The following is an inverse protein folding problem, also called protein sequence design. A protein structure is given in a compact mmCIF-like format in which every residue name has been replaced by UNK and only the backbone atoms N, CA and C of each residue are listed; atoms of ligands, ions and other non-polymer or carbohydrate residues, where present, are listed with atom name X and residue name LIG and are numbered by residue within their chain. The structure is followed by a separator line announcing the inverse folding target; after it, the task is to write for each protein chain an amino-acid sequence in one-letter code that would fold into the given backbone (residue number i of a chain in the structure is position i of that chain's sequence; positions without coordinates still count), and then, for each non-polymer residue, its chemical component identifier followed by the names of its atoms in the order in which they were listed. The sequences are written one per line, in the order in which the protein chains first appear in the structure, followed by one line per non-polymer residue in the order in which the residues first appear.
data_IF_410828499865
#
_entry.id   IF_410828499865
#
_cell.length_a   1.000
_cell.length_b   1.000
_cell.length_c   1.000
_cell.angle_alpha   90.00
_cell.angle_beta   90.00
_cell.angle_gamma   90.00
#
_symmetry.space_group_name_H-M   'P 1'
#
loop_
_entity.id
_entity.type
_entity.pdbx_description
1 polymer ?
#
# COMPACT_ATOMS: atom_id res chain seq x y z
N UNK A 1 23.69 -3.25 15.09
CA UNK A 1 24.21 -1.60 15.67
C UNK A 1 24.51 -0.68 14.42
N UNK A 2 23.53 0.75 14.56
CA UNK A 2 23.92 1.87 13.54
C UNK A 2 24.32 3.12 14.22
N UNK A 3 25.54 3.36 13.81
CA UNK A 3 25.83 4.64 14.31
C UNK A 3 25.68 5.76 13.73
N UNK A 4 24.56 6.94 13.63
CA UNK A 4 24.40 8.08 13.10
C UNK A 4 26.03 8.91 12.18
N UNK A 5 26.56 8.64 11.43
CA UNK A 5 27.83 9.29 10.81
C UNK A 5 27.31 10.66 10.64
N UNK A 6 27.76 11.33 10.68
CA UNK A 6 27.60 12.59 10.38
C UNK A 6 27.33 12.87 8.81
N UNK A 7 26.54 13.43 8.22
CA UNK A 7 26.44 13.40 7.00
C UNK A 7 27.02 14.95 6.10
N UNK A 8 28.54 15.22 5.71
CA UNK A 8 28.82 16.35 5.25
C UNK A 8 28.17 16.39 4.32
N UNK A 9 27.31 16.02 3.17
CA UNK A 9 26.57 16.46 2.45
C UNK A 9 25.21 16.17 2.11
N UNK A 10 24.42 16.93 1.96
CA UNK A 10 22.83 16.75 1.85
C UNK A 10 22.63 17.54 0.44
N UNK A 11 21.73 16.58 -0.19
CA UNK A 11 21.28 17.27 -1.13
C UNK A 11 19.95 18.54 -1.21
N UNK A 12 20.16 19.61 -1.64
CA UNK A 12 19.22 20.79 -1.79
C UNK A 12 18.01 20.48 -2.89
N UNK A 13 16.81 19.59 -2.39
CA UNK A 13 15.92 19.07 -2.67
C UNK A 13 15.19 20.48 -3.75
N UNK A 14 15.60 21.82 -2.36
CA UNK A 14 14.35 22.86 -3.32
C UNK A 14 14.56 23.70 -4.70
N UNK A 15 16.88 22.80 -4.86
CA UNK A 15 17.08 23.39 -6.08
C UNK A 15 17.14 22.50 -7.55
N UNK A 16 16.43 21.25 -7.35
CA UNK A 16 15.61 20.47 -8.18
C UNK A 16 15.01 20.37 -8.78
N UNK A 17 14.11 21.83 -8.41
CA UNK A 17 13.34 22.08 -10.03
C UNK A 17 11.84 20.84 -9.61
N UNK A 18 11.97 20.16 -9.39
CA UNK A 18 11.18 19.06 -9.20
C UNK A 18 10.04 19.49 -9.68
N UNK A 19 8.80 18.68 -10.21
CA UNK A 19 7.31 19.30 -10.62
C UNK A 19 6.86 18.70 -9.54
N UNK A 20 6.04 19.57 -9.05
CA UNK A 20 5.44 19.29 -7.26
C UNK A 20 4.15 18.39 -7.84
N UNK A 21 4.16 17.04 -7.86
CA UNK A 21 3.47 15.99 -8.89
C UNK A 21 1.96 15.99 -7.76
N UNK A 22 1.44 17.28 -7.88
CA UNK A 22 0.09 17.14 -7.06
C UNK A 22 -0.65 15.97 -7.30
N UNK A 23 -1.37 14.97 -6.54
CA UNK A 23 -2.04 13.61 -6.52
C UNK A 23 -1.31 12.79 -7.28
N UNK A 24 -0.53 12.00 -7.35
CA UNK A 24 0.42 11.26 -7.87
C UNK A 24 1.85 10.84 -6.63
N UNK A 25 1.31 10.84 -5.84
CA UNK A 25 1.77 9.94 -4.56
C UNK A 25 2.42 8.82 -4.36
N UNK A 26 2.64 8.14 -3.89
CA UNK A 26 2.33 7.08 -3.27
C UNK A 26 1.69 7.17 -1.83
N UNK A 27 1.33 8.21 -1.64
CA UNK A 27 0.42 8.47 -0.48
C UNK A 27 -0.41 8.95 -0.45
N UNK A 28 -0.99 8.22 -1.66
CA UNK A 28 -2.17 8.55 -2.32
C UNK A 28 -3.08 6.74 -1.28
N UNK A 29 -5.00 7.50 -1.22
CA UNK A 29 -5.66 6.72 -0.73
C UNK A 29 -5.63 5.37 -1.81
N UNK A 30 -5.63 3.91 -1.31
CA UNK A 30 -5.85 2.64 -2.76
C UNK A 30 -6.86 3.12 -3.52
N UNK A 31 -7.13 3.13 -4.62
CA UNK A 31 -8.07 2.36 -5.03
C UNK A 31 -8.42 0.94 -5.09
N UNK A 32 -9.62 1.15 -5.86
CA UNK A 32 -10.31 -0.33 -5.88
C UNK A 32 -9.95 -1.27 -6.61
N UNK A 33 -9.79 -0.31 -7.79
CA UNK A 33 -8.57 -1.25 -9.29
C UNK A 33 -7.62 -1.83 -9.23
N UNK A 34 -5.94 -0.75 -7.93
CA UNK A 34 -5.48 -1.42 -7.52
C UNK A 34 -5.67 -2.70 -6.45
N UNK A 35 -6.33 -2.37 -5.66
CA UNK A 35 -7.00 -3.50 -4.85
C UNK A 35 -7.11 -4.73 -5.63
N UNK A 36 -7.89 -4.42 -6.23
CA UNK A 36 -8.56 -5.62 -7.24
C UNK A 36 -7.47 -6.10 -8.10
N UNK A 37 -6.62 -5.43 -8.85
CA UNK A 37 -5.33 -6.23 -9.39
C UNK A 37 -4.29 -6.71 -8.55
N UNK A 38 -3.79 -6.36 -7.32
CA UNK A 38 -3.27 -7.06 -6.27
C UNK A 38 -3.99 -8.26 -5.98
N UNK A 39 -5.15 -8.40 -5.77
CA UNK A 39 -5.90 -9.85 -5.31
C UNK A 39 -5.67 -10.38 -6.38
N UNK A 40 -5.68 -10.36 -7.89
CA UNK A 40 -5.98 -11.23 -8.99
C UNK A 40 -4.46 -11.26 -8.83
N UNK A 41 -3.44 -10.75 -8.79
CA UNK A 41 -1.40 -10.96 -8.94
C UNK A 41 -0.95 -11.36 -7.49
N UNK A 42 -1.88 -12.00 -7.23
CA UNK A 42 -1.66 -12.80 -5.54
C UNK A 42 -1.83 -14.27 -5.74
N UNK A 43 -0.65 -15.03 -5.20
CA UNK A 43 -0.90 -16.18 -5.77
C UNK A 43 -2.08 -17.07 -4.93
N UNK A 44 -2.80 -17.87 -5.99
CA UNK A 44 -3.84 -18.95 -5.66
C UNK A 44 -3.47 -20.38 -5.33
N UNK A 45 -2.08 -20.46 -4.88
CA UNK A 45 -2.00 -21.94 -4.35
C UNK A 45 -0.93 -22.15 -3.16
N UNK A 46 -1.81 -22.31 -2.40
CA UNK A 46 -1.51 -22.75 -0.59
C UNK A 46 -0.87 -21.92 0.00
N UNK A 47 -0.95 -21.25 1.27
CA UNK A 47 -0.58 -20.86 2.60
C UNK A 47 -0.15 -22.35 3.07
N UNK A 48 1.46 -22.36 3.71
CA UNK A 48 2.05 -23.32 4.47
C UNK A 48 0.70 -24.24 5.58
N UNK A 49 -0.31 -22.85 5.73
CA UNK A 49 -0.82 -23.08 6.36
C UNK A 49 -2.44 -23.61 6.81
N UNK A 50 -2.91 -24.77 7.72
CA UNK A 50 -3.71 -25.59 7.93
C UNK A 50 -5.25 -24.97 6.76
N UNK A 51 -5.36 -23.58 6.77
CA UNK A 51 -6.33 -22.58 6.96
C UNK A 51 -6.99 -21.97 5.59
N UNK A 52 -5.77 -22.46 4.96
CA UNK A 52 -6.09 -22.33 3.30
C UNK A 52 -6.81 -21.15 2.56
N UNK A 53 -6.83 -20.15 3.25
CA UNK A 53 -7.81 -19.02 2.48
C UNK A 53 -6.66 -17.93 2.22
N UNK A 54 -6.33 -18.31 0.55
CA UNK A 54 -4.78 -17.75 -0.09
C UNK A 54 -5.94 -17.55 -1.71
N UNK A 55 -5.79 -16.44 -1.92
CA UNK A 55 -5.90 -15.51 -3.49
C UNK A 55 -7.35 -16.02 -3.61
N UNK A 56 -7.79 -17.28 -3.98
CA UNK A 56 -9.26 -17.85 -4.61
C UNK A 56 -10.39 -17.19 -3.65
N UNK A 57 -10.20 -17.48 -2.43
CA UNK A 57 -11.51 -16.93 -1.79
C UNK A 57 -11.43 -15.15 -2.27
N UNK A 58 -10.68 -14.34 -1.68
CA UNK A 58 -10.58 -13.06 -2.27
C UNK A 58 -11.59 -13.02 -3.68
N UNK A 59 -11.10 -13.61 -4.30
CA UNK A 59 -11.34 -13.46 -6.13
C UNK A 59 -12.52 -13.96 -5.64
N UNK A 60 -13.18 -14.98 -5.63
CA UNK A 60 -14.58 -15.25 -5.32
C UNK A 60 -15.64 -14.74 -4.56
N UNK A 61 -15.30 -13.86 -3.48
CA UNK A 61 -16.25 -13.46 -2.85
C UNK A 61 -16.01 -11.72 -3.03
N UNK A 62 -15.07 -11.43 -4.42
CA UNK A 62 -14.77 -10.18 -3.88
C UNK A 62 -15.90 -9.04 -4.32
N UNK A 63 -17.26 -9.41 -4.65
CA UNK A 63 -18.38 -8.69 -4.60
C UNK A 63 -19.01 -8.47 -3.45
N UNK A 64 -18.86 -9.50 -2.53
CA UNK A 64 -19.47 -9.43 -1.12
C UNK A 64 -18.86 -8.60 -0.40
N UNK A 65 -17.25 -8.81 -0.46
CA UNK A 65 -16.70 -8.40 0.65
C UNK A 65 -16.11 -6.63 0.22
N UNK A 66 -15.58 -6.38 -0.75
CA UNK A 66 -15.47 -5.40 -1.47
C UNK A 66 -15.24 -4.51 -0.89
N UNK A 67 -16.42 -3.60 -0.16
CA UNK A 67 -16.93 -2.84 0.44
C UNK A 67 -16.49 -2.61 1.82
N UNK A 68 -16.14 -3.58 2.90
CA UNK A 68 -15.40 -4.17 4.11
C UNK A 68 -14.19 -3.98 4.15
N UNK A 69 -13.49 -4.25 2.89
CA UNK A 69 -11.92 -4.33 2.40
C UNK A 69 -11.55 -2.84 2.13
N UNK A 70 -12.03 -2.17 1.01
CA UNK A 70 -11.70 -0.62 0.95
C UNK A 70 -12.16 0.08 2.36
N UNK A 71 -12.83 -0.30 3.30
CA UNK A 71 -12.90 0.68 4.56
C UNK A 71 -11.44 0.34 5.18
N UNK A 72 -11.23 -1.12 4.99
CA UNK A 72 -9.44 -1.18 5.96
C UNK A 72 -8.43 -0.80 5.25
N UNK A 73 -8.68 -0.94 3.62
CA UNK A 73 -7.45 0.40 3.26
C UNK A 73 -7.50 1.56 3.53
N UNK A 74 -8.53 2.35 3.68
CA UNK A 74 -8.64 3.77 3.98
C UNK A 74 -8.34 3.85 5.60
N UNK A 75 -8.63 3.29 6.37
CA UNK A 75 -7.93 3.05 7.77
C UNK A 75 -6.52 2.93 7.80
N UNK A 76 -5.85 2.00 7.15
CA UNK A 76 -4.27 1.93 7.51
C UNK A 76 -3.95 3.09 6.68
N UNK A 77 -4.37 3.99 5.90
CA UNK A 77 -4.13 5.01 5.02
C UNK A 77 -4.21 6.38 6.27
N UNK A 78 -5.43 6.67 6.71
CA UNK A 78 -5.93 7.69 7.78
C UNK A 78 -4.85 6.83 8.84
N UNK A 79 -4.45 6.17 9.57
CA UNK A 79 -3.44 5.60 10.24
C UNK A 79 -2.29 6.19 10.03
N UNK A 80 -1.27 5.86 8.81
CA UNK A 80 -0.56 6.34 8.38
C UNK A 80 -0.08 7.84 8.74
N UNK A 81 -1.60 8.65 7.76
CA UNK A 81 -1.32 10.18 7.91
C UNK A 81 -1.46 11.00 9.23
N UNK A 82 -1.73 10.05 10.11
CA UNK A 82 -1.83 10.82 11.63
C UNK A 82 -0.39 10.10 12.55
N UNK A 83 0.53 9.86 11.99
CA UNK A 83 1.88 9.50 12.60
C UNK A 83 2.78 10.02 12.03
N UNK A 84 2.49 11.73 10.86
CA UNK A 84 3.54 12.08 10.44
C UNK A 84 3.15 13.73 11.30
#
# INVERSE_FOLDING_TARGET
LGSKGARTRAIDWSQLQLPAIRGGGLDNPFSEAEVWEAIKASPAEKALCPDGFIGVFFRSCWQTITHDIMKVFHQFYCIAGNNL
#
